data_IF_687301211009
#
_entry.id   IF_687301211009
#
_cell.length_a   1.000
_cell.length_b   1.000
_cell.length_c   1.000
_cell.angle_alpha   90.00
_cell.angle_beta   90.00
_cell.angle_gamma   90.00
#
_symmetry.space_group_name_H-M   'P 1'
#
loop_
_entity.id
_entity.type
_entity.pdbx_description
1 polymer ?
#
# COMPACT_ATOMS: atom_id res chain seq x y z
N UNK A 1 -1.61 -0.46 -6.45
CA UNK A 1 -3.00 -0.51 -6.40
C UNK A 1 -3.77 -0.05 -7.78
N UNK A 2 -3.42 1.29 -7.62
CA UNK A 2 -4.09 2.11 -8.84
C UNK A 2 -3.78 1.29 -10.36
N UNK A 3 -2.81 1.07 -10.67
CA UNK A 3 -2.92 -0.04 -11.73
C UNK A 3 -3.54 -1.11 -12.15
N UNK A 4 -3.59 -1.77 -11.33
CA UNK A 4 -4.86 -2.98 -11.21
C UNK A 4 -6.38 -2.24 -11.50
N UNK A 5 -6.69 -1.07 -10.48
CA UNK A 5 -7.98 -0.76 -10.94
C UNK A 5 -8.00 -0.12 -12.50
N UNK A 6 -6.88 0.35 -12.99
CA UNK A 6 -7.13 1.33 -14.58
C UNK A 6 -7.34 0.34 -15.66
N UNK A 7 -6.76 -1.46 -14.95
CA UNK A 7 -6.66 -1.98 -16.53
C UNK A 7 -8.08 -2.90 -16.19
N UNK A 8 -8.56 -2.91 -14.85
CA UNK A 8 -9.97 -3.99 -14.39
C UNK A 8 -11.50 -2.53 -14.43
N UNK A 9 -11.21 -1.49 -14.68
CA UNK A 9 -12.37 -0.47 -14.20
C UNK A 9 -13.03 -0.49 -12.68
N UNK A 10 -12.51 -1.27 -12.01
CA UNK A 10 -13.04 -1.70 -10.79
C UNK A 10 -12.19 -1.13 -9.46
N UNK A 11 -13.03 -1.09 -8.45
CA UNK A 11 -12.74 -0.85 -7.47
C UNK A 11 -11.59 -1.59 -6.36
N UNK A 12 -10.30 -1.51 -6.10
CA UNK A 12 -9.60 -2.74 -5.25
C UNK A 12 -10.17 -3.52 -4.49
N UNK A 13 -10.41 -2.75 -3.53
CA UNK A 13 -11.63 -3.08 -2.44
C UNK A 13 -12.62 -3.34 -2.65
N UNK A 14 -13.08 -3.77 -3.48
CA UNK A 14 -14.52 -3.74 -4.21
C UNK A 14 -14.30 -5.28 -3.43
N UNK A 15 -15.62 -6.31 -2.92
CA UNK A 15 -15.60 -7.21 -2.38
C UNK A 15 -17.36 -7.08 -3.17
N UNK A 16 -17.32 -8.69 -4.23
CA UNK A 16 -18.63 -8.83 -5.11
C UNK A 16 -18.71 -10.28 -4.95
N UNK A 17 -19.95 -10.62 -5.18
CA UNK A 17 -20.13 -12.13 -5.34
C UNK A 17 -19.40 -12.75 -6.14
N UNK A 18 -19.18 -11.72 -7.18
CA UNK A 18 -18.28 -12.42 -8.94
C UNK A 18 -17.09 -12.14 -7.84
N UNK A 19 -16.61 -11.84 -6.98
CA UNK A 19 -14.96 -12.06 -6.67
C UNK A 19 -14.97 -12.89 -5.83
N UNK A 20 -16.21 -13.60 -5.32
CA UNK A 20 -16.31 -14.56 -4.49
C UNK A 20 -16.10 -14.34 -3.32
N UNK A 21 -16.61 -12.89 -2.70
CA UNK A 21 -16.38 -12.02 -1.34
C UNK A 21 -14.84 -11.81 -1.41
N UNK A 22 -14.08 -11.76 -2.04
CA UNK A 22 -12.76 -12.05 -1.86
C UNK A 22 -12.60 -10.04 -2.33
N UNK A 23 -11.54 -9.65 -1.34
CA UNK A 23 -10.52 -8.36 -2.13
C UNK A 23 -10.43 -8.43 -3.65
N UNK A 24 -11.05 -7.69 -4.83
CA UNK A 24 -10.46 -7.69 -5.95
C UNK A 24 -8.84 -8.13 -6.01
N UNK A 25 -8.31 -7.47 -5.58
CA UNK A 25 -6.76 -7.64 -5.88
C UNK A 25 -6.52 -9.09 -5.89
N UNK A 26 -7.08 -10.04 -4.70
CA UNK A 26 -6.74 -11.34 -4.53
C UNK A 26 -6.68 -12.65 -5.04
N UNK A 27 -8.55 -12.07 -6.02
CA UNK A 27 -9.26 -12.49 -6.67
C UNK A 27 -9.00 -12.36 -8.15
N UNK A 28 -8.14 -11.49 -8.20
CA UNK A 28 -7.54 -11.31 -9.49
C UNK A 28 -6.54 -11.60 -9.99
N UNK A 29 -5.64 -11.83 -8.27
CA UNK A 29 -4.26 -13.35 -8.58
C UNK A 29 -4.53 -14.32 -9.46
N UNK A 30 -6.03 -15.02 -8.57
CA UNK A 30 -6.80 -16.15 -8.80
C UNK A 30 -6.79 -16.23 -10.21
N UNK A 31 -7.29 -15.71 -10.71
CA UNK A 31 -7.65 -15.14 -12.43
C UNK A 31 -6.71 -15.51 -13.09
N UNK A 32 -5.38 -14.62 -12.72
CA UNK A 32 -4.17 -14.38 -13.35
C UNK A 32 -3.40 -15.75 -13.45
N UNK A 33 -3.65 -16.63 -12.33
CA UNK A 33 -2.68 -17.89 -12.24
C UNK A 33 -3.45 -18.46 -13.33
N UNK A 34 -5.11 -18.60 -13.40
CA UNK A 34 -5.69 -19.72 -14.36
C UNK A 34 -5.06 -19.15 -15.94
N UNK A 35 -4.79 -17.82 -15.83
CA UNK A 35 -4.04 -17.28 -17.43
C UNK A 35 -5.47 -17.03 -17.85
N UNK A 36 -6.65 -16.15 -16.66
CA UNK A 36 -7.66 -15.94 -17.08
C UNK A 36 -7.96 -14.42 -17.44
N UNK A 37 -7.31 -13.75 -17.63
CA UNK A 37 -6.89 -12.54 -18.27
C UNK A 37 -7.91 -11.39 -18.03
N UNK A 38 -8.46 -11.78 -19.14
CA UNK A 38 -9.38 -11.26 -19.94
C UNK A 38 -10.39 -11.36 -18.65
N UNK A 39 -10.61 -12.03 -17.51
CA UNK A 39 -11.63 -11.82 -16.64
C UNK A 39 -11.48 -10.67 -15.63
N UNK A 40 -10.21 -10.36 -15.71
CA UNK A 40 -9.50 -9.13 -14.87
C UNK A 40 -9.51 -8.01 -15.89
N UNK A 41 -9.74 -7.91 -16.67
CA UNK A 41 -10.02 -6.81 -18.10
C UNK A 41 -11.28 -5.71 -17.60
N UNK A 42 -10.98 -4.43 -18.07
CA UNK A 42 -12.51 -3.72 -17.97
C UNK A 42 -13.65 -4.14 -19.15
N UNK A 43 -14.52 -4.59 -18.98
CA UNK A 43 -15.70 -5.34 -19.34
C UNK A 43 -15.79 -4.31 -21.02
N UNK A 44 -15.94 -3.54 -20.42
CA UNK A 44 -16.22 -1.73 -21.38
C UNK A 44 -15.10 -1.54 -22.44
N UNK A 45 -14.05 -2.67 -22.35
CA UNK A 45 -13.03 -2.75 -23.66
C UNK A 45 -12.93 -4.28 -24.02
N UNK A 46 -13.47 -5.08 -23.77
CA UNK A 46 -13.76 -6.67 -24.06
C UNK A 46 -13.84 -6.34 -25.47
N UNK A 47 -14.73 -5.76 -26.02
CA UNK A 47 -15.22 -5.78 -27.26
C UNK A 47 -14.59 -4.94 -28.32
N UNK A 48 -13.64 -4.29 -27.78
CA UNK A 48 -12.11 -3.40 -28.53
C UNK A 48 -11.11 -3.93 -29.26
N UNK A 49 -10.58 -3.47 -30.07
CA UNK A 49 -9.03 -4.20 -30.20
C UNK A 49 -7.64 -3.88 -29.13
N UNK A 50 -8.17 -4.50 -28.00
CA UNK A 50 -6.73 -4.37 -26.95
C UNK A 50 -5.57 -5.24 -26.97
N UNK A 51 -4.52 -4.64 -26.95
CA UNK A 51 -3.38 -5.26 -26.73
C UNK A 51 -3.27 -6.50 -25.40
N UNK A 52 -3.75 -7.95 -25.35
CA UNK A 52 -3.63 -8.48 -24.83
C UNK A 52 -2.25 -8.87 -23.99
N UNK A 53 -1.23 -8.39 -24.79
CA UNK A 53 0.26 -8.51 -24.24
C UNK A 53 0.84 -7.47 -23.31
N UNK A 54 -0.14 -6.25 -23.29
CA UNK A 54 0.07 -5.00 -22.98
C UNK A 54 -0.73 -5.31 -21.30
N UNK A 55 -1.94 -5.87 -21.63
CA UNK A 55 -2.89 -5.79 -20.47
C UNK A 55 -2.12 -7.25 -19.86
N UNK A 56 -1.17 -8.20 -20.02
CA UNK A 56 -0.96 -9.05 -19.16
C UNK A 56 -0.01 -8.82 -18.65
N UNK A 57 1.18 -7.85 -19.32
CA UNK A 57 2.36 -7.30 -18.44
C UNK A 57 2.03 -5.84 -17.26
N UNK A 58 0.81 -5.31 -17.88
CA UNK A 58 0.13 -4.26 -16.64
C UNK A 58 -0.11 -5.16 -15.62
N UNK A 59 -1.12 -6.40 -15.56
CA UNK A 59 -1.52 -7.13 -14.70
C UNK A 59 -0.19 -7.76 -13.65
N UNK A 60 1.03 -8.11 -14.19
CA UNK A 60 1.85 -8.71 -13.85
C UNK A 60 2.56 -7.59 -12.72
N UNK A 61 2.79 -6.70 -13.90
CA UNK A 61 3.79 -5.66 -12.70
C UNK A 61 2.71 -4.77 -11.82
N UNK A 62 1.51 -4.86 -12.04
CA UNK A 62 0.66 -4.46 -10.34
C UNK A 62 1.17 -5.67 -9.69
N UNK A 63 1.05 -6.78 -9.94
CA UNK A 63 1.08 -7.61 -8.41
C UNK A 63 2.64 -7.91 -8.00
N UNK A 64 3.54 -7.50 -8.95
CA UNK A 64 4.92 -6.99 -8.55
C UNK A 64 4.75 -5.87 -7.44
N UNK A 65 3.79 -4.84 -7.16
CA UNK A 65 4.27 -3.26 -7.35
C UNK A 65 3.25 -3.80 -5.60
N UNK A 66 2.61 -4.37 -5.52
CA UNK A 66 1.48 -5.09 -4.51
C UNK A 66 1.56 -5.85 -3.49
N UNK A 67 2.99 -6.80 -3.34
CA UNK A 67 3.35 -7.14 -2.88
C UNK A 67 4.02 -6.78 -0.83
N UNK A 68 3.45 -8.00 -0.28
CA UNK A 68 3.71 -7.48 0.88
C UNK A 68 4.63 -7.10 1.65
N UNK A 69 5.93 -7.39 0.97
CA UNK A 69 7.03 -7.46 1.76
C UNK A 69 7.83 -6.26 0.88
N UNK A 70 8.25 -5.02 1.12
CA UNK A 70 8.47 -3.82 0.10
C UNK A 70 10.31 -3.86 -0.53
N UNK A 71 11.03 -5.12 0.18
CA UNK A 71 12.26 -5.53 -0.82
C UNK A 71 11.77 -6.47 -1.89
N UNK A 72 10.37 -7.47 -1.96
CA UNK A 72 9.87 -7.94 -3.32
C UNK A 72 9.02 -6.50 -4.54
N UNK A 73 9.09 -5.60 -4.18
CA UNK A 73 8.60 -4.29 -5.24
C UNK A 73 9.30 -3.77 -5.59
N UNK A 74 9.26 -3.89 -6.57
CA UNK A 74 10.25 -2.86 -8.20
C UNK A 74 10.69 -1.37 -7.77
N UNK A 75 11.76 -1.37 -7.95
CA UNK A 75 11.75 0.51 -8.12
C UNK A 75 10.65 1.27 -9.15
N UNK A 76 10.35 2.42 -9.14
CA UNK A 76 9.86 2.86 -10.11
C UNK A 76 10.11 3.32 -11.48
N UNK A 77 11.61 3.28 -11.57
CA UNK A 77 11.70 3.54 -12.87
C UNK A 77 11.73 1.97 -13.41
N UNK A 78 12.17 0.96 -12.70
CA UNK A 78 12.23 -0.44 -13.32
C UNK A 78 10.58 -1.15 -13.65
N UNK A 79 9.36 -0.69 -12.34
CA UNK A 79 7.96 -0.29 -12.94
C UNK A 79 8.25 0.22 -14.42
N UNK A 80 8.49 1.09 -15.29
CA UNK A 80 8.19 1.90 -16.24
C UNK A 80 9.16 0.66 -17.47
N UNK A 81 9.95 0.47 -17.06
CA UNK A 81 10.61 -0.47 -18.01
C UNK A 81 9.75 -1.80 -18.13
N UNK A 82 9.27 -2.30 -17.29
CA UNK A 82 8.62 -3.35 -17.18
C UNK A 82 7.89 -3.49 -17.99
N UNK A 83 6.52 -1.90 -18.00
CA UNK A 83 5.20 -1.70 -18.44
C UNK A 83 5.77 -1.47 -20.09
N UNK A 84 7.16 -0.58 -20.39
CA UNK A 84 7.08 -0.37 -21.56
C UNK A 84 7.78 -1.70 -22.44
N UNK A 85 7.77 -3.03 -22.08
CA UNK A 85 8.39 -4.13 -22.30
C UNK A 85 10.00 -4.60 -22.53
N UNK A 86 10.48 -3.35 -21.82
CA UNK A 86 12.04 -3.20 -21.99
C UNK A 86 12.56 -4.22 -20.96
N UNK A 87 12.25 -4.68 -20.27
CA UNK A 87 12.31 -5.74 -18.48
C UNK A 87 10.80 -7.11 -19.44
N UNK A 88 11.85 -8.06 -19.61
CA UNK A 88 11.37 -9.15 -19.00
C UNK A 88 10.77 -9.22 -17.60
N UNK A 89 9.20 -9.94 -17.48
CA UNK A 89 8.90 -9.99 -16.48
C UNK A 89 8.32 -11.24 -15.47
N UNK A 90 8.96 -11.91 -14.93
CA UNK A 90 8.80 -13.05 -14.22
C UNK A 90 7.52 -12.94 -13.30
N UNK A 91 6.69 -14.75 -13.24
CA UNK A 91 5.46 -14.11 -12.63
C UNK A 91 5.94 -13.72 -11.48
N UNK A 92 4.70 -12.90 -10.88
CA UNK A 92 5.17 -12.48 -9.25
C UNK A 92 4.21 -13.72 -8.09
N UNK A 93 4.74 -13.36 -7.22
CA UNK A 93 3.93 -14.51 -5.84
C UNK A 93 2.57 -13.79 -5.72
N UNK A 94 2.36 -14.41 -5.27
CA UNK A 94 0.41 -14.77 -4.66
C UNK A 94 1.09 -13.54 -3.75
N UNK A 95 -0.26 -12.17 -3.78
CA UNK A 95 -0.01 -11.49 -2.85
C UNK A 95 -0.95 -11.72 -1.69
N UNK A 96 -0.15 -11.57 -0.65
CA UNK A 96 -0.95 -12.08 1.09
C UNK A 96 -2.46 -11.75 0.58
N UNK A 97 -3.13 -12.66 0.88
CA UNK A 97 -4.77 -12.34 1.09
C UNK A 97 -4.88 -12.21 2.74
N UNK A 98 -4.88 -10.97 2.98
CA UNK A 98 -5.28 -11.00 4.15
C UNK A 98 -6.61 -11.47 4.91
N UNK A 99 -6.37 -12.43 5.74
CA UNK A 99 -7.42 -13.00 6.54
C UNK A 99 -7.69 -12.61 7.27
N UNK A 100 -8.59 -11.46 7.11
CA UNK A 100 -9.13 -10.84 7.97
C UNK A 100 -9.69 -11.82 9.58
N UNK A 101 -9.33 -11.66 10.63
CA UNK A 101 -9.42 -12.70 11.58
C UNK A 101 -10.38 -13.01 11.86
N UNK A 102 -10.76 -14.86 11.63
CA UNK A 102 -11.41 -15.14 12.31
C UNK A 102 -11.06 -15.21 13.96
N UNK A 103 -11.70 -14.34 14.67
CA UNK A 103 -11.63 -14.21 16.04
C UNK A 103 -11.85 -15.77 16.57
N UNK A 104 -10.57 -16.61 16.90
CA UNK A 104 -11.22 -17.63 17.55
C UNK A 104 -11.65 -17.44 18.94
N UNK A 105 -13.33 -17.91 19.23
CA UNK A 105 -14.25 -17.50 19.95
C UNK A 105 -13.07 -17.61 21.28
N UNK A 106 -13.15 -16.31 22.06
CA UNK A 106 -12.63 -15.99 23.52
C UNK A 106 -14.20 -16.53 23.88
N UNK A 107 -14.51 -17.42 24.54
CA UNK A 107 -15.48 -17.95 25.49
C UNK A 107 -15.37 -17.44 26.62
N UNK A 108 -15.76 -16.64 26.95
CA UNK A 108 -15.43 -15.70 28.30
C UNK A 108 -16.74 -16.39 28.91
N UNK A 109 -17.07 -17.65 29.78
CA UNK A 109 -18.07 -17.71 30.90
C UNK A 109 -17.55 -17.19 32.21
N UNK A 110 -17.77 -15.87 33.17
CA UNK A 110 -18.26 -15.51 33.68
C UNK A 110 -17.75 -15.80 35.31
N UNK A 111 -17.56 -14.88 35.81
CA UNK A 111 -17.64 -14.57 37.37
C UNK A 111 -17.58 -13.45 38.15
N UNK A 112 -17.79 -12.35 39.20
CA UNK A 112 -19.03 -12.52 39.36
C UNK A 112 -19.16 -11.08 39.94
N UNK A 113 -20.50 -10.46 40.00
CA UNK A 113 -20.49 -8.95 40.39
C UNK A 113 -20.42 -8.59 41.67
N UNK A 114 -19.58 -7.32 41.75
CA UNK A 114 -19.68 -6.56 43.31
C UNK A 114 -19.65 -4.91 42.79
N UNK A 115 -20.27 -4.17 43.60
CA UNK A 115 -20.85 -2.79 43.05
C UNK A 115 -19.98 -1.73 42.97
N UNK A 116 -20.34 -0.43 42.28
CA UNK A 116 -19.27 0.65 42.45
C UNK A 116 -19.61 1.48 43.38
N UNK A 117 -18.71 2.25 43.90
CA UNK A 117 -18.88 3.34 44.95
C UNK A 117 -17.50 4.58 45.14
N UNK A 118 -18.66 5.58 44.55
CA UNK A 118 -17.74 6.97 43.89
C UNK A 118 -17.16 7.82 45.70
N UNK A 119 -15.84 8.21 45.44
CA UNK A 119 -15.43 9.17 45.82
C UNK A 119 -14.21 10.06 45.12
N UNK A 120 -14.35 10.78 44.46
CA UNK A 120 -13.69 12.53 45.09
C UNK A 120 -12.33 12.72 44.91
N UNK A 121 -12.09 13.49 44.16
CA UNK A 121 -11.91 14.86 44.40
C UNK A 121 -10.15 15.12 45.04
N UNK A 122 -8.97 15.79 43.53
CA UNK A 122 -7.76 16.53 44.21
C UNK A 122 -6.58 16.04 44.30
N UNK A 123 -5.35 16.42 44.39
CA UNK A 123 -5.23 17.78 43.87
C UNK A 123 -3.58 17.67 42.93
N UNK A 124 -3.06 18.71 42.45
CA UNK A 124 -1.96 19.32 41.78
C UNK A 124 -1.18 19.56 43.04
N UNK A 125 0.39 18.86 42.13
CA UNK A 125 1.66 19.79 42.99
C UNK A 125 2.45 19.36 41.67
N UNK A 126 2.94 20.99 41.90
CA UNK A 126 4.03 21.33 40.63
C UNK A 126 5.32 21.86 42.27
N UNK A 127 6.40 21.08 41.59
CA UNK A 127 7.97 22.18 42.50
C UNK A 127 8.59 21.78 41.13
N UNK A 128 9.58 22.50 40.23
CA UNK A 128 9.48 23.89 40.80
C UNK A 128 11.25 24.27 40.70
N UNK A 129 11.29 25.02 39.48
CA UNK A 129 12.34 26.52 39.36
C UNK A 129 14.03 26.08 39.28
N UNK A 130 14.74 26.32 39.03
CA UNK A 130 15.03 27.87 37.72
C UNK A 130 16.01 27.41 36.48
N UNK A 131 16.43 28.56 35.86
CA UNK A 131 16.62 28.58 34.56
C UNK A 131 18.52 28.58 34.16
N UNK A 132 19.41 28.69 33.30
CA UNK A 132 20.00 29.50 33.04
C UNK A 132 20.13 29.44 31.54
N UNK A 133 20.86 30.71 31.09
CA UNK A 133 20.03 31.50 29.95
C UNK A 133 22.00 31.45 29.19
N UNK A 134 21.99 31.91 27.45
CA UNK A 134 22.75 32.31 27.06
C UNK A 134 23.41 31.06 26.07
N UNK A 135 24.08 31.41 24.43
CA UNK A 135 23.11 32.41 23.86
C UNK A 135 23.72 32.64 22.63
N UNK A 136 23.37 33.09 21.67
CA UNK A 136 24.07 33.29 20.03
C UNK A 136 23.76 32.32 19.15
N UNK A 137 23.13 33.44 18.06
CA UNK A 137 23.09 33.28 16.53
C UNK A 137 24.48 33.56 15.66
N UNK A 138 24.63 32.63 14.90
CA UNK A 138 25.22 33.31 13.54
C UNK A 138 25.27 32.42 12.30
N UNK A 139 23.95 32.85 11.25
CA UNK A 139 24.52 33.42 10.17
C UNK A 139 25.25 32.44 9.17
N UNK A 140 24.69 32.16 7.88
CA UNK A 140 24.50 32.40 6.65
C UNK A 140 25.81 32.72 6.05
N UNK A 141 26.33 32.23 4.90
CA UNK A 141 26.95 32.73 3.91
C UNK A 141 26.57 31.79 2.94
N UNK A 142 26.09 31.41 1.45
CA UNK A 142 27.09 32.11 0.64
C UNK A 142 28.15 31.61 0.17
N UNK A 143 27.99 30.82 -1.11
CA UNK A 143 28.51 30.75 -2.05
C UNK A 143 30.14 31.56 -2.55
N UNK A 144 31.19 30.50 -2.82
CA UNK A 144 32.21 30.86 -3.84
C UNK A 144 32.63 29.50 -4.19
N UNK A 145 33.25 29.07 -5.51
CA UNK A 145 33.81 29.68 -6.35
C UNK A 145 33.87 29.34 -7.57
N UNK A 146 33.87 30.00 -8.74
CA UNK A 146 35.13 30.39 -9.87
C UNK A 146 35.23 29.56 -10.21
N UNK A 147 34.80 30.03 -12.12
CA UNK A 147 36.01 30.09 -12.85
C UNK A 147 35.42 30.76 -14.40
N UNK A 148 35.32 31.38 -14.78
CA UNK A 148 35.11 31.48 -16.51
C UNK A 148 36.23 32.43 -17.03
N UNK A 149 36.94 31.82 -18.06
CA UNK A 149 38.03 32.33 -18.68
C UNK A 149 37.85 33.59 -19.85
N UNK A 150 38.87 34.76 -20.04
CA UNK A 150 37.89 35.26 -20.96
C UNK A 150 38.86 35.13 -22.61
N UNK A 151 38.09 34.96 -24.26
CA UNK A 151 38.34 35.26 -25.12
C UNK A 151 36.95 35.98 -25.81
#
# INVERSE_FOLDING_TARGET
MVLLEIVSGRRNFEVSPETNRKKFSAWAYEEFEKSNVTAILDQRLADQDVDMQQVTRAIQVSFWCIQDQPSQRPKMGKVVQMLEGISEIENPPAPKATTEGSIPGTSILSSSTSAPTPSSSSSFQTLGVSPLASGRNIERASSALLHSDPN
#
